data_IF_250085182733
#
_entry.id   IF_250085182733
#
_cell.length_a   1.000
_cell.length_b   1.000
_cell.length_c   1.000
_cell.angle_alpha   90.00
_cell.angle_beta   90.00
_cell.angle_gamma   90.00
#
_symmetry.space_group_name_H-M   'P 1'
#
loop_
_entity.id
_entity.type
_entity.pdbx_description
1 polymer ?
#
# COMPACT_ATOMS: atom_id res chain seq x y z
N UNK A 1 -8.82 -21.87 5.59
CA UNK A 1 -9.95 -21.87 4.31
C UNK A 1 -11.25 -21.62 5.46
N UNK A 2 -11.31 -20.39 5.14
CA UNK A 2 -12.64 -20.23 5.63
C UNK A 2 -14.22 -21.52 5.12
N UNK A 3 -14.66 -22.34 6.00
CA UNK A 3 -15.48 -22.61 5.51
C UNK A 3 -17.06 -22.20 5.33
N UNK A 4 -17.22 -21.58 3.54
CA UNK A 4 -18.31 -20.64 3.90
C UNK A 4 -19.52 -21.39 3.90
N UNK A 5 -19.95 -22.50 3.85
CA UNK A 5 -20.95 -23.65 3.81
C UNK A 5 -21.70 -23.41 5.31
N UNK A 6 -21.53 -22.44 6.39
CA UNK A 6 -22.84 -22.62 6.70
C UNK A 6 -22.82 -20.71 7.04
N UNK A 7 -23.05 -20.12 6.13
CA UNK A 7 -22.94 -18.81 5.21
C UNK A 7 -24.01 -18.75 4.72
N UNK A 8 -25.40 -17.57 4.97
CA UNK A 8 -26.36 -17.60 4.22
C UNK A 8 -26.26 -15.89 3.62
N UNK A 9 -26.46 -15.92 2.59
CA UNK A 9 -26.97 -14.35 2.02
C UNK A 9 -28.33 -14.16 2.54
N UNK A 10 -28.77 -13.32 2.30
CA UNK A 10 -29.69 -12.39 2.84
C UNK A 10 -29.69 -10.93 2.35
N UNK A 11 -31.07 -10.42 1.46
CA UNK A 11 -31.32 -8.98 1.11
C UNK A 11 -31.73 -8.28 2.19
N UNK A 12 -31.16 -7.05 2.39
CA UNK A 12 -31.64 -5.94 3.32
C UNK A 12 -33.04 -5.56 2.79
N UNK A 13 -34.07 -5.49 3.75
CA UNK A 13 -35.40 -4.83 3.40
C UNK A 13 -35.00 -3.55 3.69
N UNK A 14 -35.68 -2.59 2.82
CA UNK A 14 -35.61 -1.18 2.12
C UNK A 14 -36.05 -0.39 3.62
N UNK A 15 -36.82 -1.10 4.50
CA UNK A 15 -36.70 -0.50 5.88
C UNK A 15 -35.70 -0.54 6.89
N UNK A 16 -34.57 -1.95 6.35
CA UNK A 16 -33.51 -1.82 7.51
C UNK A 16 -32.23 -1.96 6.87
N UNK A 17 -32.45 -0.91 6.16
CA UNK A 17 -30.85 0.16 5.18
C UNK A 17 -30.52 0.56 6.05
N UNK A 18 -29.17 0.50 6.86
CA UNK A 18 -28.21 1.05 7.42
C UNK A 18 -27.00 1.83 6.53
N UNK A 19 -27.18 2.78 6.77
CA UNK A 19 -25.95 4.03 5.50
C UNK A 19 -24.98 3.89 7.24
N UNK A 20 -23.84 3.65 6.48
CA UNK A 20 -22.77 3.99 7.06
C UNK A 20 -21.96 4.63 6.81
N UNK A 21 -21.06 5.52 6.88
CA UNK A 21 -19.97 6.39 6.68
C UNK A 21 -19.18 5.73 6.71
N UNK A 22 -18.40 5.58 5.42
CA UNK A 22 -16.58 5.09 4.90
C UNK A 22 -16.16 5.78 4.71
N UNK A 23 -14.35 5.44 4.73
CA UNK A 23 -13.67 6.13 3.38
C UNK A 23 -14.22 4.59 2.28
N UNK A 24 -14.18 4.85 1.01
CA UNK A 24 -13.98 3.81 0.61
C UNK A 24 -12.50 3.35 -0.18
N UNK A 25 -12.47 2.24 0.04
CA UNK A 25 -11.06 1.46 0.03
C UNK A 25 -10.87 1.68 -1.78
N UNK A 26 -11.66 1.69 -2.65
CA UNK A 26 -11.71 1.58 -4.46
C UNK A 26 -11.03 3.21 -4.47
N UNK A 27 -11.92 4.01 -4.12
CA UNK A 27 -11.70 5.38 -4.78
C UNK A 27 -11.65 6.84 -3.71
N UNK A 28 -11.15 6.33 -2.32
CA UNK A 28 -10.47 6.65 -1.27
C UNK A 28 -11.70 8.13 -0.42
N UNK A 29 -12.82 8.49 -1.18
CA UNK A 29 -14.16 9.36 -0.70
C UNK A 29 -14.73 9.06 0.18
N UNK A 30 -14.99 9.83 1.17
CA UNK A 30 -16.06 9.23 2.34
C UNK A 30 -16.96 9.77 2.11
N UNK A 31 -17.73 8.14 2.22
CA UNK A 31 -19.24 8.66 1.53
C UNK A 31 -19.86 7.83 2.50
N UNK A 32 -21.47 8.22 2.42
CA UNK A 32 -22.67 7.33 3.51
C UNK A 32 -22.95 6.16 2.38
N UNK A 33 -22.37 5.51 2.50
CA UNK A 33 -22.77 3.87 1.84
C UNK A 33 -24.01 3.00 2.58
N UNK A 34 -24.88 2.43 1.39
CA UNK A 34 -25.66 1.99 1.82
C UNK A 34 -25.68 0.91 1.56
N UNK A 35 -26.25 0.12 2.81
CA UNK A 35 -26.49 -1.59 3.53
C UNK A 35 -27.31 -2.14 1.90
N UNK A 36 -26.31 -3.25 1.35
CA UNK A 36 -27.65 -3.83 0.12
C UNK A 36 -27.75 -5.38 0.10
N UNK A 37 -26.94 -5.73 0.85
CA UNK A 37 -26.78 -7.28 1.22
C UNK A 37 -26.16 -7.96 2.58
N UNK A 38 -26.66 -9.07 3.52
CA UNK A 38 -26.23 -9.18 4.74
C UNK A 38 -25.66 -10.93 4.88
N UNK A 39 -24.29 -10.86 5.20
CA UNK A 39 -23.80 -12.56 5.22
C UNK A 39 -24.03 -12.70 6.50
N UNK A 40 -24.85 -13.96 7.17
CA UNK A 40 -25.42 -14.02 8.35
C UNK A 40 -25.13 -15.69 7.99
N UNK A 41 -24.47 -16.16 9.79
CA UNK A 41 -24.87 -17.24 10.48
C UNK A 41 -26.01 -18.39 10.05
N UNK A 42 -25.96 -19.33 9.25
CA UNK A 42 -27.07 -19.95 9.34
C UNK A 42 -27.68 -20.66 10.02
N UNK A 43 -26.91 -21.09 11.48
CA UNK A 43 -27.30 -21.61 12.76
C UNK A 43 -28.06 -20.75 13.38
N UNK A 44 -27.57 -19.86 13.44
CA UNK A 44 -28.24 -18.74 14.36
C UNK A 44 -28.77 -17.15 13.98
N UNK A 45 -28.97 -16.97 12.77
CA UNK A 45 -28.83 -15.96 11.90
C UNK A 45 -28.28 -14.58 12.40
N UNK A 46 -27.38 -14.90 13.12
CA UNK A 46 -25.88 -13.71 13.49
C UNK A 46 -25.44 -13.29 12.37
N UNK A 47 -25.73 -11.52 12.13
CA UNK A 47 -24.70 -11.19 11.06
C UNK A 47 -23.35 -11.10 11.55
N UNK A 48 -22.51 -11.76 10.18
CA UNK A 48 -21.21 -11.90 10.18
C UNK A 48 -20.61 -10.64 9.16
N UNK A 49 -21.30 -10.08 8.35
CA UNK A 49 -21.00 -9.10 7.38
C UNK A 49 -22.33 -8.25 6.82
N UNK A 50 -21.82 -6.95 6.13
CA UNK A 50 -22.59 -6.35 5.63
C UNK A 50 -22.04 -5.89 4.25
N UNK A 51 -22.70 -5.97 2.95
CA UNK A 51 -22.24 -5.46 1.71
C UNK A 51 -22.78 -4.04 1.37
N UNK A 52 -22.15 -3.05 1.55
CA UNK A 52 -22.38 -1.82 1.26
C UNK A 52 -21.89 -1.29 -0.06
N UNK A 53 -22.72 -0.31 -0.87
CA UNK A 53 -22.14 0.20 -1.80
C UNK A 53 -21.90 1.43 -2.10
N UNK A 54 -20.53 2.04 -2.65
CA UNK A 54 -20.08 3.19 -2.87
C UNK A 54 -20.73 3.63 -3.44
N UNK A 55 -21.17 5.00 -3.55
CA UNK A 55 -22.33 5.91 -3.87
C UNK A 55 -21.19 6.62 -5.09
N UNK A 56 -20.06 6.72 -4.75
CA UNK A 56 -19.28 7.35 -5.72
C UNK A 56 -18.97 6.32 -6.90
N UNK A 57 -18.11 5.47 -6.99
CA UNK A 57 -17.46 4.49 -8.13
C UNK A 57 -18.56 3.29 -8.02
N UNK A 58 -19.62 3.33 -7.29
CA UNK A 58 -20.20 2.00 -7.18
C UNK A 58 -19.72 0.38 -6.79
N UNK A 59 -18.67 0.52 -6.02
CA UNK A 59 -17.50 -0.63 -5.92
C UNK A 59 -18.50 -1.32 -4.34
N UNK A 60 -18.43 -2.14 -4.50
CA UNK A 60 -19.12 -2.73 -2.91
C UNK A 60 -17.77 -2.69 -2.61
N UNK A 61 -18.50 -2.69 -0.83
CA UNK A 61 -17.55 -2.48 0.28
C UNK A 61 -18.13 -3.70 1.13
N UNK A 62 -17.30 -4.34 1.61
CA UNK A 62 -17.74 -5.31 2.63
C UNK A 62 -16.98 -5.15 3.96
N UNK A 63 -17.75 -4.97 5.49
CA UNK A 63 -17.77 -4.56 6.64
C UNK A 63 -18.34 -5.35 7.63
N UNK A 64 -17.45 -5.76 8.35
CA UNK A 64 -17.59 -6.91 9.35
C UNK A 64 -18.00 -6.43 10.85
N UNK A 65 -18.43 -6.98 11.14
CA UNK A 65 -18.69 -6.39 12.80
C UNK A 65 -18.09 -6.17 13.58
N UNK A 66 -17.05 -5.99 13.30
CA UNK A 66 -15.43 -5.69 14.19
C UNK A 66 -15.32 -4.16 13.54
N UNK A 67 -15.99 -3.92 12.47
CA UNK A 67 -15.74 -2.52 11.78
C UNK A 67 -14.95 -2.72 10.40
N UNK A 68 -13.77 -3.88 10.39
CA UNK A 68 -12.99 -4.15 9.46
C UNK A 68 -13.87 -3.75 7.94
N UNK A 69 -13.16 -3.31 7.10
CA UNK A 69 -13.37 -3.38 5.74
C UNK A 69 -12.77 -3.90 5.13
N UNK A 70 -13.48 -4.43 4.10
CA UNK A 70 -12.94 -5.91 3.18
C UNK A 70 -13.22 -5.28 1.77
N UNK A 71 -12.53 -5.06 0.66
CA UNK A 71 -10.96 -4.83 0.78
C UNK A 71 -10.09 -4.03 1.59
N UNK A 72 -9.22 -4.06 2.02
CA UNK A 72 -8.25 -3.06 2.71
C UNK A 72 -7.95 -2.19 1.25
N UNK A 73 -7.58 -0.54 1.62
CA UNK A 73 -7.62 0.42 0.96
C UNK A 73 -6.65 -0.29 -0.31
N UNK A 74 -7.06 -0.07 -1.52
CA UNK A 74 -6.65 -0.16 -3.09
C UNK A 74 -5.73 0.68 -3.12
N UNK A 75 -6.04 2.28 -2.67
CA UNK A 75 -5.12 3.68 -2.96
C UNK A 75 -3.65 2.84 -2.63
N UNK A 76 -2.66 3.34 -3.58
CA UNK A 76 -1.70 3.22 -3.23
C UNK A 76 -0.78 4.63 -2.13
N UNK A 77 -0.66 4.33 -0.97
CA UNK A 77 0.04 4.67 -0.31
C UNK A 77 1.37 6.42 -1.02
N UNK A 78 1.16 7.41 -0.50
CA UNK A 78 2.13 8.50 -0.78
C UNK A 78 1.54 9.18 -2.11
N UNK A 79 1.90 10.35 -2.95
CA UNK A 79 1.57 10.77 -4.07
C UNK A 79 1.92 10.28 -5.33
N UNK A 80 1.01 10.07 -6.48
CA UNK A 80 1.57 10.02 -7.79
C UNK A 80 2.92 11.11 -8.32
N UNK A 81 3.88 10.28 -8.73
CA UNK A 81 4.78 11.33 -9.74
C UNK A 81 4.54 11.72 -10.71
N UNK A 82 4.60 12.30 -11.50
CA UNK A 82 4.30 12.36 -12.86
C UNK A 82 5.51 12.53 -13.45
N UNK A 83 5.43 11.68 -14.82
CA UNK A 83 6.65 12.11 -15.81
C UNK A 83 7.97 11.52 -15.61
N UNK A 84 7.88 10.13 -14.79
CA UNK A 84 9.00 9.67 -14.62
C UNK A 84 9.33 8.69 -15.39
N UNK A 85 10.23 8.17 -15.93
CA UNK A 85 11.09 7.35 -16.69
C UNK A 85 10.15 5.76 -16.21
N UNK A 86 9.55 4.92 -17.38
CA UNK A 86 8.74 4.03 -17.31
C UNK A 86 9.42 2.96 -15.94
N UNK A 87 10.62 2.36 -16.16
CA UNK A 87 11.01 1.66 -15.29
C UNK A 87 11.23 1.91 -13.98
N UNK A 88 11.00 3.55 -13.63
CA UNK A 88 11.52 4.43 -12.14
C UNK A 88 9.69 3.94 -11.84
N UNK A 89 8.88 4.24 -12.95
CA UNK A 89 7.68 4.41 -12.60
C UNK A 89 7.15 2.77 -11.81
N UNK A 90 7.29 1.76 -12.64
CA UNK A 90 6.88 0.57 -12.29
C UNK A 90 7.38 0.43 -10.58
N UNK A 91 8.73 0.82 -10.64
CA UNK A 91 10.00 0.44 -9.69
C UNK A 91 9.22 1.25 -8.33
N UNK A 92 8.91 2.52 -8.73
CA UNK A 92 8.32 2.91 -7.87
C UNK A 92 6.97 2.93 -6.79
N UNK A 93 5.78 2.36 -8.11
CA UNK A 93 4.50 1.62 -7.81
C UNK A 93 4.63 0.58 -6.97
N UNK A 94 5.65 -0.19 -7.40
CA UNK A 94 6.33 -1.77 -6.74
C UNK A 94 6.21 -1.31 -5.51
N UNK A 95 7.51 -0.36 -4.75
CA UNK A 95 7.38 -0.07 -3.58
C UNK A 95 6.16 0.65 -2.89
N UNK A 96 5.30 1.18 -3.43
CA UNK A 96 3.68 1.78 -2.87
C UNK A 96 2.78 0.33 -2.79
N UNK A 97 3.06 -0.52 -3.58
CA UNK A 97 2.30 -1.61 -3.14
C UNK A 97 2.87 -2.74 -2.54
N UNK A 98 4.14 -2.82 -2.10
CA UNK A 98 5.11 -3.15 -1.11
C UNK A 98 4.08 -2.65 0.32
N UNK A 99 4.42 -1.51 0.54
CA UNK A 99 3.79 -0.77 1.43
C UNK A 99 2.43 -1.07 2.09
N UNK A 100 1.53 -0.92 1.08
CA UNK A 100 0.18 -0.90 0.67
C UNK A 100 -0.17 -2.52 1.53
N UNK A 101 0.90 -3.61 1.36
CA UNK A 101 0.95 -4.82 1.70
C UNK A 101 1.19 -5.45 2.45
N UNK A 102 1.89 -4.15 3.62
CA UNK A 102 2.57 -4.67 4.94
C UNK A 102 4.13 -5.07 4.50
N UNK A 103 4.97 -5.72 3.26
CA UNK A 103 6.01 -5.85 2.63
C UNK A 103 7.04 -5.06 3.02
N UNK A 104 7.48 -4.57 4.32
CA UNK A 104 8.23 -3.67 4.66
C UNK A 104 9.63 -3.85 4.42
N UNK A 105 10.63 -5.33 4.62
CA UNK A 105 10.89 -5.19 4.16
C UNK A 105 11.51 -5.25 2.56
N UNK A 106 10.73 -5.55 1.85
CA UNK A 106 10.37 -5.39 0.36
C UNK A 106 10.57 -4.04 -0.05
N UNK A 107 9.90 -3.36 0.98
CA UNK A 107 10.01 -1.19 0.44
C UNK A 107 11.02 -1.07 0.54
N UNK A 108 11.90 -1.58 1.51
CA UNK A 108 13.23 -1.17 2.02
C UNK A 108 14.36 -1.46 0.83
N UNK A 109 14.29 -2.61 0.48
CA UNK A 109 14.94 -3.21 -0.62
C UNK A 109 14.94 -2.63 -2.27
N UNK A 110 13.39 -1.94 -2.52
CA UNK A 110 12.96 -1.84 -3.57
C UNK A 110 13.55 -0.13 -3.64
N UNK A 111 13.24 0.62 -2.27
CA UNK A 111 13.73 1.92 -2.45
C UNK A 111 15.18 2.06 -2.68
N UNK A 112 15.90 1.38 -2.27
CA UNK A 112 17.70 1.03 -2.69
C UNK A 112 17.65 0.57 -4.42
N UNK A 113 16.80 -0.43 -4.72
CA UNK A 113 17.20 -0.33 -6.45
C UNK A 113 16.61 0.78 -7.21
N UNK A 114 15.84 1.48 -6.41
CA UNK A 114 14.76 2.40 -6.93
C UNK A 114 15.95 3.80 -7.49
N UNK A 115 16.52 3.53 -6.29
CA UNK A 115 17.94 5.08 -6.10
C UNK A 115 19.11 4.49 -6.79
N UNK A 116 19.32 3.12 -7.27
CA UNK A 116 20.34 2.85 -8.47
C UNK A 116 20.25 2.58 -9.66
N UNK A 117 18.70 2.43 -10.00
CA UNK A 117 18.07 2.20 -11.46
C UNK A 117 18.25 4.01 -11.76
N UNK A 118 18.55 5.29 -10.92
CA UNK A 118 17.92 6.34 -10.98
C UNK A 118 19.17 7.15 -11.20
N UNK A 119 20.41 5.97 -10.98
CA UNK A 119 21.65 6.79 -11.12
C UNK A 119 22.48 6.13 -12.50
N UNK A 120 21.69 4.52 -12.61
CA UNK A 120 22.01 4.36 -14.50
C UNK A 120 21.40 5.09 -15.41
N UNK A 121 20.04 5.86 -15.09
CA UNK A 121 19.01 6.12 -15.66
C UNK A 121 20.06 7.82 -16.16
N UNK A 122 20.82 8.12 -14.83
CA UNK A 122 21.64 9.10 -15.20
C UNK A 122 22.89 9.30 -15.97
N UNK A 123 23.22 8.24 -16.29
CA UNK A 123 24.40 8.17 -16.76
C UNK A 123 25.45 7.41 -15.45
N UNK A 124 25.21 6.58 -14.82
CA UNK A 124 26.13 5.68 -14.04
C UNK A 124 26.51 4.57 -14.88
N UNK A 125 27.75 4.10 -15.01
CA UNK A 125 27.79 2.35 -15.23
C UNK A 125 27.03 1.40 -14.71
N UNK A 126 26.31 0.58 -14.74
CA UNK A 126 26.29 -0.60 -14.32
C UNK A 126 27.47 -0.90 -13.30
N UNK A 127 26.63 -2.33 -12.59
CA UNK A 127 27.83 -3.10 -11.67
C UNK A 127 28.30 -2.12 -10.47
N UNK A 128 27.72 -1.41 -10.23
CA UNK A 128 28.49 -0.91 -9.02
C UNK A 128 27.75 -0.78 -7.89
N UNK A 129 28.22 -0.68 -6.56
CA UNK A 129 27.69 -0.89 -5.45
C UNK A 129 26.47 0.38 -5.14
N UNK A 130 26.13 0.23 -4.34
CA UNK A 130 24.84 1.15 -3.33
C UNK A 130 25.82 2.49 -3.18
N UNK A 131 26.92 2.75 -2.44
CA UNK A 131 27.50 3.49 -2.21
C UNK A 131 27.74 4.08 -3.76
N UNK A 132 28.71 3.57 -3.98
CA UNK A 132 28.95 4.48 -5.64
C UNK A 132 27.89 4.76 -6.37
N UNK A 133 26.92 4.68 -6.68
CA UNK A 133 25.83 4.96 -7.22
C UNK A 133 24.76 6.36 -6.50
N UNK A 134 25.42 6.21 -4.97
CA UNK A 134 24.57 7.76 -4.36
C UNK A 134 25.57 8.66 -4.18
N UNK A 135 27.06 7.86 -4.28
CA UNK A 135 28.29 8.90 -4.54
C UNK A 135 28.45 9.54 -6.34
N UNK A 136 27.79 9.00 -7.18
CA UNK A 136 27.67 9.31 -8.49
C UNK A 136 26.60 10.40 -8.51
N UNK A 137 25.57 9.96 -7.75
CA UNK A 137 24.26 10.54 -8.05
C UNK A 137 24.60 12.42 -7.11
N UNK A 138 25.26 12.43 -6.22
CA UNK A 138 25.67 12.85 -5.50
C UNK A 138 26.69 14.38 -6.22
N UNK A 139 27.74 13.99 -6.54
CA UNK A 139 29.20 14.25 -7.66
C UNK A 139 28.41 15.16 -8.74
N UNK A 140 27.41 14.42 -9.30
CA UNK A 140 27.17 15.27 -10.47
C UNK A 140 25.30 15.98 -10.13
N UNK A 141 25.20 16.25 -8.81
CA UNK A 141 24.40 17.02 -8.41
C UNK A 141 22.94 16.78 -8.83
N UNK A 142 22.36 15.47 -8.81
CA UNK A 142 20.97 14.62 -8.91
C UNK A 142 20.49 14.53 -7.64
N UNK A 143 21.22 14.88 -6.34
CA UNK A 143 21.02 14.55 -4.93
C UNK A 143 21.14 15.95 -4.41
N UNK A 144 20.28 16.92 -4.20
CA UNK A 144 20.73 18.21 -3.20
C UNK A 144 21.37 17.82 -2.07
N UNK A 145 22.26 18.75 -1.53
CA UNK A 145 22.09 18.55 -0.36
C UNK A 145 21.56 18.34 0.75
N UNK A 146 20.34 18.91 0.46
CA UNK A 146 18.98 19.27 2.03
C UNK A 146 18.43 17.15 1.76
N UNK A 147 19.25 17.13 0.77
CA UNK A 147 18.44 15.36 0.72
C UNK A 147 19.66 14.00 1.43
N UNK A 148 20.83 15.09 1.02
CA UNK A 148 21.70 13.81 2.11
C UNK A 148 21.46 13.20 2.75
N UNK A 149 20.82 13.69 4.13
CA UNK A 149 20.77 12.75 5.04
C UNK A 149 19.39 11.76 5.11
N UNK A 150 18.58 11.83 4.02
CA UNK A 150 17.46 11.24 4.01
C UNK A 150 18.32 9.81 2.74
N UNK A 151 18.66 10.14 2.13
CA UNK A 151 19.48 9.00 1.43
C UNK A 151 20.62 7.91 2.43
N UNK A 152 21.75 8.81 3.02
CA UNK A 152 22.10 8.59 4.14
C UNK A 152 21.25 7.16 5.46
N UNK A 153 19.87 7.92 5.18
CA UNK A 153 18.63 6.75 6.16
C UNK A 153 18.54 5.75 5.38
N UNK A 154 18.17 5.88 4.27
CA UNK A 154 18.03 4.47 3.23
C UNK A 154 19.50 3.68 2.57
N UNK A 155 20.47 4.36 3.07
CA UNK A 155 21.74 3.12 3.23
C UNK A 155 21.88 2.42 4.46
N UNK A 156 22.07 3.15 5.30
CA UNK A 156 21.72 2.63 6.89
C UNK A 156 20.91 1.62 7.23
N UNK A 157 19.69 2.26 6.82
CA UNK A 157 18.58 1.16 6.97
C UNK A 157 18.56 0.03 6.07
N UNK A 158 18.56 0.27 4.67
CA UNK A 158 19.21 -0.72 4.43
C UNK A 158 20.09 -2.09 4.30
N UNK A 159 21.40 -1.51 4.71
CA UNK A 159 22.19 -2.18 5.13
C UNK A 159 22.01 -3.12 6.86
N UNK A 160 21.28 -2.36 7.45
CA UNK A 160 20.68 -3.49 8.45
C UNK A 160 19.87 -4.87 8.13
N UNK A 161 18.84 -4.54 7.48
CA UNK A 161 18.56 -5.31 6.98
C UNK A 161 18.66 -6.30 5.62
N UNK A 162 19.91 -6.02 5.50
CA UNK A 162 20.39 -6.81 4.44
C UNK A 162 21.81 -7.81 4.96
N UNK A 163 22.27 -7.37 6.62
CA UNK A 163 22.83 -8.16 7.04
C UNK A 163 22.72 -8.59 8.53
N UNK A 164 21.38 -7.95 9.28
CA UNK A 164 21.06 -8.58 10.08
C UNK A 164 19.39 -9.15 9.50
N UNK A 165 18.98 -10.46 10.82
CA UNK A 165 18.17 -11.30 10.75
C UNK A 165 17.42 -10.56 11.60
N UNK A 166 17.05 -9.62 11.11
CA UNK A 166 15.62 -8.30 11.43
C UNK A 166 14.40 -8.11 10.31
N UNK A 167 13.50 -8.23 11.17
CA UNK A 167 12.22 -8.20 10.58
C UNK A 167 12.10 -6.57 10.21
N UNK A 168 11.60 -5.81 9.29
CA UNK A 168 11.57 -4.53 8.90
C UNK A 168 10.02 -4.35 9.57
N UNK A 169 10.41 -3.37 10.15
CA UNK A 169 8.70 -2.08 10.82
C UNK A 169 8.34 -1.28 10.00
N UNK A 170 6.90 -0.87 9.90
CA UNK A 170 6.49 0.24 8.80
C UNK A 170 7.18 1.57 9.14
N UNK A 171 7.56 2.13 10.67
CA UNK A 171 8.43 3.21 10.36
C UNK A 171 9.93 2.83 10.18
N UNK A 172 10.44 1.71 9.41
CA UNK A 172 11.86 1.84 9.16
C UNK A 172 11.28 1.90 7.49
N UNK A 173 9.90 1.58 6.96
CA UNK A 173 9.77 1.81 5.94
C UNK A 173 9.15 3.12 5.31
N UNK A 174 8.85 3.66 6.55
CA UNK A 174 8.39 4.99 6.38
C UNK A 174 9.40 6.12 6.03
N UNK A 175 10.40 5.66 6.33
CA UNK A 175 11.80 6.42 5.97
C UNK A 175 12.14 6.46 5.51
N UNK A 176 12.45 5.31 4.69
CA UNK A 176 13.21 5.25 2.95
C UNK A 176 12.09 5.84 2.20
#
# INVERSE_FOLDING_TARGET
>A
MIEIKEWTWEPIRKRDIAAKTITCPYCGVRVQASSTTRIVDAATGAIKYQIHKCPECFMPVIIGLDGKIIPQSQLLPYEDVRFLPANVEKLYNECRKCFLNECYHSVIMVSRTLLMYIAVDKGADVGKTFAEYINYLETNGFIGSQNKAWVDKIRKIGNKYTHEMGMATQEDADKV
#
